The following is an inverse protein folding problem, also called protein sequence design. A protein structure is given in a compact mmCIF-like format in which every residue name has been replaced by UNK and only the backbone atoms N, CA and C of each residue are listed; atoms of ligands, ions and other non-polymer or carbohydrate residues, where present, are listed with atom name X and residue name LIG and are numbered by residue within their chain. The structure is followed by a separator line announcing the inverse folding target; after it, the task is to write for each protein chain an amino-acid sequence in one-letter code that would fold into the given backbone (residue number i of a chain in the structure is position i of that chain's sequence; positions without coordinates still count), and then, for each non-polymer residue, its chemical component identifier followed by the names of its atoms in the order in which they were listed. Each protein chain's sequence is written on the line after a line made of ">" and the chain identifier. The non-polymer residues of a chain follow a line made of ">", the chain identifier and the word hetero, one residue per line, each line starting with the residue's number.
data_IF_514623064502
#
_entry.id   IF_514623064502
#
_cell.length_a   1.000
_cell.length_b   1.000
_cell.length_c   1.000
_cell.angle_alpha   90.00
_cell.angle_beta   90.00
_cell.angle_gamma   90.00
#
_symmetry.space_group_name_H-M   'P 1'
#
loop_
_entity.id
_entity.type
_entity.pdbx_description
1 polymer ?
#
# COMPACT_ATOMS: atom_id res chain seq x y z
N UNK A 1 -15.39 -8.92 0.47
CA UNK A 1 -14.74 -9.90 0.95
C UNK A 1 -13.87 -10.72 -0.10
N UNK A 2 -14.57 -10.99 -1.29
CA UNK A 2 -14.16 -11.53 -2.16
C UNK A 2 -12.60 -11.37 -3.13
N UNK A 3 -12.36 -10.42 -2.90
CA UNK A 3 -10.68 -9.73 -3.12
C UNK A 3 -9.45 -10.47 -1.73
N UNK A 4 -9.86 -10.23 -0.75
CA UNK A 4 -8.93 -10.70 0.81
C UNK A 4 -9.18 -12.22 0.04
N UNK A 5 -10.32 -12.97 0.02
CA UNK A 5 -10.06 -14.10 0.13
C UNK A 5 -9.40 -14.87 -0.84
N UNK A 6 -9.05 -14.39 -2.25
CA UNK A 6 -8.26 -14.49 -3.49
C UNK A 6 -6.90 -14.35 -3.54
N UNK A 7 -6.79 -13.30 -2.37
CA UNK A 7 -5.33 -12.85 -1.91
C UNK A 7 -4.75 -13.66 -1.28
N UNK A 8 -5.58 -14.33 -0.07
CA UNK A 8 -4.74 -15.68 0.85
C UNK A 8 -5.26 -16.80 0.29
N UNK A 9 -5.61 -16.91 -0.52
CA UNK A 9 -5.64 -18.49 -1.73
C UNK A 9 -4.14 -18.79 -2.32
N UNK A 10 -3.92 -17.24 -2.79
CA UNK A 10 -2.49 -16.83 -3.91
C UNK A 10 -1.61 -16.00 -2.73
N UNK A 11 -1.06 -16.44 -1.83
CA UNK A 11 -0.57 -15.16 -1.32
C UNK A 11 0.84 -14.18 -1.58
N UNK A 12 1.35 -13.15 -2.15
CA UNK A 12 2.06 -12.84 -2.51
C UNK A 12 2.20 -10.73 -2.39
N UNK A 13 2.71 -10.05 -2.92
CA UNK A 13 3.06 -8.80 -2.55
C UNK A 13 1.80 -7.82 -3.26
N UNK A 14 1.54 -7.31 -2.37
CA UNK A 14 -0.24 -6.86 -3.00
C UNK A 14 0.00 -5.43 -2.90
N UNK A 15 -0.27 -4.52 -3.94
CA UNK A 15 -0.01 -3.35 -3.66
C UNK A 15 -1.84 -2.34 -3.66
N UNK A 16 -1.93 -1.31 -2.89
CA UNK A 16 -2.89 -0.69 -3.02
C UNK A 16 -3.30 0.32 -3.20
N UNK A 17 -4.16 0.98 -3.77
CA UNK A 17 -3.98 2.35 -4.60
C UNK A 17 -5.27 2.66 -4.33
N UNK A 18 -5.39 3.55 -4.31
CA UNK A 18 -6.65 4.99 -3.87
C UNK A 18 -6.39 6.18 -3.59
N UNK A 19 -7.55 7.11 -3.60
CA UNK A 19 -7.51 8.44 -3.64
C UNK A 19 -6.96 8.74 -1.96
N UNK A 20 -6.90 9.31 -1.36
CA UNK A 20 -6.80 9.53 0.18
C UNK A 20 -8.32 9.85 0.77
N UNK A 21 -8.69 9.22 1.62
CA UNK A 21 -9.24 8.47 2.22
C UNK A 21 -10.70 7.60 1.59
N UNK A 22 -9.97 6.39 1.05
CA UNK A 22 -10.90 5.93 0.48
C UNK A 22 -11.00 4.26 1.28
N UNK A 23 -10.60 4.46 2.47
CA UNK A 23 -10.13 2.97 2.94
C UNK A 23 -9.32 2.19 2.84
N UNK A 24 -8.22 2.64 2.13
CA UNK A 24 -6.77 1.66 1.59
C UNK A 24 -6.32 1.13 3.57
N UNK A 25 -6.01 1.88 4.17
CA UNK A 25 -4.94 1.77 5.53
C UNK A 25 -6.28 0.73 6.27
N UNK A 26 -7.67 1.05 6.53
CA UNK A 26 -8.47 -0.07 6.89
C UNK A 26 -8.42 -1.29 6.26
N UNK A 27 -8.55 -1.47 5.24
CA UNK A 27 -8.34 -2.74 4.07
C UNK A 27 -6.84 -3.03 4.13
N UNK A 28 -5.97 -2.82 4.08
CA UNK A 28 -4.98 -3.10 4.50
C UNK A 28 -4.58 -3.81 6.06
N UNK A 29 -5.20 -2.91 7.28
CA UNK A 29 -4.98 -3.62 8.54
C UNK A 29 -6.18 -5.03 8.31
N UNK A 30 -7.34 -4.92 7.62
CA UNK A 30 -7.87 -5.77 7.82
C UNK A 30 -7.22 -7.19 7.12
N UNK A 31 -6.84 -7.13 5.50
CA UNK A 31 -5.83 -7.89 5.12
C UNK A 31 -4.64 -8.70 5.98
N UNK A 32 -4.13 -7.75 7.03
CA UNK A 32 -2.74 -8.31 7.74
C UNK A 32 -3.35 -8.98 8.49
N UNK A 33 -4.34 -8.45 9.33
CA UNK A 33 -5.09 -9.49 10.33
C UNK A 33 -5.71 -11.01 9.88
N UNK A 34 -6.43 -10.58 8.47
CA UNK A 34 -6.88 -12.05 7.65
C UNK A 34 -5.71 -12.91 7.30
N UNK A 35 -4.94 -12.30 6.72
CA UNK A 35 -3.59 -12.96 6.79
C UNK A 35 -2.53 -13.84 8.30
N UNK A 36 -2.59 -12.90 9.14
CA UNK A 36 -2.40 -13.33 9.80
C UNK A 36 -3.04 -14.81 10.59
N UNK A 37 -4.29 -14.70 11.06
CA UNK A 37 -5.17 -15.33 11.03
C UNK A 37 -5.15 -16.51 10.43
N UNK A 38 -4.77 -17.15 8.87
CA UNK A 38 -4.68 -17.59 8.23
C UNK A 38 -3.22 -18.57 8.02
N UNK A 39 -2.59 -18.20 9.25
CA UNK A 39 -1.34 -18.57 9.12
C UNK A 39 0.03 -18.29 8.48
N UNK A 40 -0.41 -17.70 8.04
CA UNK A 40 0.85 -16.73 7.05
C UNK A 40 1.73 -15.46 8.10
N UNK A 41 2.83 -15.72 7.75
CA UNK A 41 3.58 -14.57 8.14
C UNK A 41 3.60 -13.52 6.99
N UNK A 42 3.10 -12.42 7.38
CA UNK A 42 2.43 -11.18 7.05
C UNK A 42 3.95 -9.57 7.13
N UNK A 43 3.45 -8.78 6.21
CA UNK A 43 4.23 -7.91 6.07
C UNK A 43 3.55 -6.77 5.60
N UNK A 44 3.46 -5.74 6.57
CA UNK A 44 2.71 -4.52 6.33
C UNK A 44 3.71 -3.68 6.11
N UNK A 45 3.35 -2.64 4.79
CA UNK A 45 4.75 -1.99 4.21
C UNK A 45 4.01 -0.43 3.97
N UNK A 46 4.27 0.43 5.33
CA UNK A 46 3.65 1.99 4.76
C UNK A 46 4.51 2.49 3.62
N UNK A 47 3.86 2.47 2.41
CA UNK A 47 4.58 3.57 1.75
C UNK A 47 4.20 4.88 1.35
N UNK A 48 3.22 5.40 2.68
CA UNK A 48 2.76 6.58 3.08
C UNK A 48 3.70 8.12 3.61
N UNK A 49 4.24 8.51 3.19
CA UNK A 49 6.05 9.54 3.33
C UNK A 49 4.91 10.54 3.95
N UNK A 50 3.47 11.09 3.85
CA UNK A 50 2.92 12.51 4.60
C UNK A 50 2.17 11.90 5.77
N UNK A 51 1.58 10.86 5.31
CA UNK A 51 0.99 10.19 6.72
C UNK A 51 1.55 8.78 7.69
N UNK A 52 2.41 8.72 7.36
CA UNK A 52 3.11 7.15 7.84
C UNK A 52 2.39 7.00 9.31
N UNK A 53 2.28 5.10 9.40
CA UNK A 53 1.48 4.66 10.34
C UNK A 53 2.15 3.74 11.26
N UNK A 54 3.61 3.43 10.41
CA UNK A 54 4.13 2.71 11.26
C UNK A 54 5.43 3.81 11.66
N UNK A 55 5.54 4.49 11.01
CA UNK A 55 7.06 5.69 11.78
C UNK A 55 6.47 6.93 11.67
N UNK A 56 7.55 8.11 12.23
CA UNK A 56 7.37 9.58 11.79
C UNK A 56 6.84 9.44 10.58
N UNK A 57 6.06 11.11 10.38
CA UNK A 57 6.44 11.24 9.32
C UNK A 57 7.61 12.04 8.26
N UNK A 58 7.52 11.64 7.12
CA UNK A 58 8.77 11.90 6.21
C UNK A 58 9.24 10.40 6.25
N UNK A 59 8.95 9.48 6.83
CA UNK A 59 9.86 7.89 6.62
C UNK A 59 8.65 7.33 5.66
N UNK A 60 9.35 6.45 4.97
CA UNK A 60 8.58 4.72 4.80
C UNK A 60 9.12 4.02 5.94
N UNK A 61 8.07 2.80 6.18
CA UNK A 61 8.31 1.84 7.25
C UNK A 61 7.78 0.46 6.97
N UNK A 62 8.66 -0.49 7.48
CA UNK A 62 8.06 -1.78 7.58
C UNK A 62 8.22 -2.28 8.65
N UNK A 63 7.30 -3.33 8.48
CA UNK A 63 7.09 -4.59 9.93
C UNK A 63 6.59 -5.72 9.54
N UNK A 64 7.06 -6.76 9.99
CA UNK A 64 6.61 -8.22 9.98
C UNK A 64 5.38 -8.35 11.46
N UNK A 65 4.26 -9.17 11.08
CA UNK A 65 3.58 -9.60 11.92
C UNK A 65 2.88 -11.42 12.22
N UNK A 66 2.75 -11.60 12.81
CA UNK A 66 2.90 -12.75 13.01
C UNK A 66 1.41 -13.67 13.92
N UNK A 67 1.29 -14.83 13.89
CA UNK A 67 0.49 -15.30 15.34
C UNK A 67 1.10 -14.92 16.81
N UNK A 68 -0.15 -14.26 17.61
CA UNK A 68 0.31 -13.44 18.54
C UNK A 68 0.30 -11.74 18.77
N UNK A 69 0.38 -11.17 17.59
CA UNK A 69 0.16 -9.81 17.20
C UNK A 69 1.27 -8.59 18.31
N UNK A 70 2.57 -9.46 18.14
CA UNK A 70 3.88 -8.70 18.44
C UNK A 70 4.29 -8.06 17.22
N UNK A 71 4.98 -7.22 16.86
CA UNK A 71 6.13 -6.71 15.74
C UNK A 71 6.99 -7.73 16.08
N UNK A 72 7.53 -8.47 15.23
CA UNK A 72 8.63 -9.34 15.14
C UNK A 72 9.86 -8.79 14.59
N UNK A 73 9.86 -7.83 13.57
CA UNK A 73 10.95 -7.05 12.84
C UNK A 73 10.06 -6.00 12.70
N UNK A 74 10.93 -4.49 12.64
CA UNK A 74 10.30 -2.96 11.60
C UNK A 74 11.87 -2.92 11.32
N UNK A 75 11.61 -1.93 10.45
CA UNK A 75 12.57 -0.89 10.07
C UNK A 75 12.19 0.36 9.11
N UNK A 76 12.73 1.29 9.29
CA UNK A 76 12.26 2.83 8.41
C UNK A 76 13.52 3.26 7.64
N UNK A 77 12.91 3.71 6.27
CA UNK A 77 13.60 4.40 5.22
C UNK A 77 12.94 6.14 5.43
N UNK A 78 14.15 6.64 6.10
CA UNK A 78 13.97 7.84 5.63
C UNK A 78 13.83 9.01 4.36
N UNK A 79 13.09 9.61 4.36
CA UNK A 79 12.67 10.24 2.87
C UNK A 79 13.23 11.83 3.10
N UNK A 80 12.84 12.11 4.48
CA UNK A 80 12.76 13.89 4.69
C UNK A 80 11.83 14.46 4.13
N UNK A 81 10.50 13.97 3.64
CA UNK A 81 10.09 14.80 2.89
C UNK A 81 8.22 14.36 3.33
N UNK A 82 7.10 15.52 3.72
CA UNK A 82 5.74 15.21 4.12
C UNK A 82 5.18 14.92 2.38
N UNK A 83 5.71 14.56 1.76
CA UNK A 83 4.90 15.05 0.50
C UNK A 83 6.00 13.73 -0.82
N UNK A 84 5.07 13.07 -1.31
CA UNK A 84 6.02 12.17 -1.99
C UNK A 84 6.56 13.35 -3.38
N UNK A 85 5.48 14.19 -4.51
CA UNK A 85 5.63 15.00 -5.24
C UNK A 85 6.86 15.39 -5.32
N UNK A 86 8.00 15.87 -4.90
CA UNK A 86 9.24 16.24 -5.07
C UNK A 86 10.13 15.33 -4.87
N UNK A 87 10.00 13.86 -4.50
CA UNK A 87 10.75 12.85 -3.92
C UNK A 87 10.55 11.61 -4.35
N UNK A 88 10.06 11.64 -5.96
CA UNK A 88 9.81 10.22 -6.20
C UNK A 88 10.63 8.82 -6.37
N UNK A 89 11.63 9.59 -6.85
CA UNK A 89 12.90 8.20 -6.64
C UNK A 89 13.36 8.05 -5.57
N UNK A 90 13.33 8.99 -4.32
CA UNK A 90 13.50 8.36 -2.48
C UNK A 90 12.37 7.16 -2.59
N UNK A 91 11.16 7.74 -2.96
CA UNK A 91 9.82 7.25 -2.95
C UNK A 91 9.58 5.75 -2.80
N UNK A 92 10.21 5.31 -4.15
CA UNK A 92 10.30 4.65 -4.60
C UNK A 92 10.69 3.69 -4.35
N UNK A 93 12.01 4.00 -4.49
CA UNK A 93 13.60 3.15 -3.89
C UNK A 93 13.29 2.72 -2.63
N UNK A 94 12.85 3.27 -1.58
CA UNK A 94 12.62 2.95 -0.66
C UNK A 94 11.16 1.99 -0.23
N UNK A 95 10.57 2.38 -1.27
CA UNK A 95 9.21 0.93 -0.80
C UNK A 95 10.42 -0.48 -1.97
N UNK A 96 11.15 0.27 -2.64
CA UNK A 96 11.52 -1.21 -3.11
C UNK A 96 11.97 -1.94 -2.22
N UNK A 97 13.40 -1.16 -1.49
CA UNK A 97 14.37 -1.57 -0.20
C UNK A 97 13.38 -2.31 0.75
N UNK A 98 12.23 -1.54 1.17
CA UNK A 98 10.85 -2.44 2.36
C UNK A 98 10.54 -3.89 2.19
N UNK A 99 10.13 -3.47 0.34
CA UNK A 99 9.22 -4.62 0.27
C UNK A 99 10.33 -5.73 0.02
N UNK A 100 11.27 -5.71 -0.68
CA UNK A 100 12.66 -6.58 -0.41
C UNK A 100 13.29 -7.62 0.89
N UNK A 101 13.20 -6.01 1.75
CA UNK A 101 13.28 -6.69 2.94
C UNK A 101 12.43 -7.94 3.37
N UNK A 102 11.03 -7.59 3.51
CA UNK A 102 9.76 -8.07 4.00
C UNK A 102 10.16 -9.33 3.15
N UNK A 103 10.11 -9.70 1.71
CA UNK A 103 10.12 -10.60 1.07
C UNK A 103 11.30 -11.68 1.68
N UNK A 104 12.88 -11.27 1.99
CA UNK A 104 14.03 -11.86 2.39
C UNK A 104 14.04 -12.22 3.84
N UNK A 105 13.05 -11.65 4.61
CA UNK A 105 12.66 -12.22 5.94
C UNK A 105 11.33 -13.00 6.48
N UNK A 106 10.77 -13.63 4.49
CA UNK A 106 10.01 -14.83 4.67
C UNK A 106 8.65 -14.55 4.95
N UNK A 107 8.29 -13.18 4.68
CA UNK A 107 6.30 -12.67 4.61
C UNK A 107 6.02 -13.31 3.40
N UNK A 108 4.98 -14.17 3.47
CA UNK A 108 4.68 -14.96 1.85
C UNK A 108 3.54 -14.21 1.55
N UNK A 109 3.26 -12.90 2.77
CA UNK A 109 2.20 -11.64 1.69
C UNK A 109 2.80 -10.40 2.52
N UNK A 110 2.76 -9.82 1.32
CA UNK A 110 3.49 -7.97 1.65
C UNK A 110 2.25 -7.52 1.06
N UNK A 111 1.85 -6.75 2.34
CA UNK A 111 0.62 -5.19 2.07
C UNK A 111 1.12 -4.06 2.02
N UNK A 112 1.00 -4.00 0.77
CA UNK A 112 2.04 -1.70 0.37
C UNK A 112 0.35 -1.02 0.55
N UNK A 113 0.60 -0.19 1.68
CA UNK A 113 -0.44 0.96 1.93
C UNK A 113 0.22 1.98 0.92
N UNK A 114 -0.04 2.49 0.23
CA UNK A 114 0.41 3.97 -0.37
C UNK A 114 -0.49 5.33 -0.12
N UNK A 115 0.38 6.72 -0.49
CA UNK A 115 -0.38 7.36 -0.16
C UNK A 115 -1.09 7.68 -1.05
N UNK A 116 -2.14 8.94 -0.76
CA UNK A 116 -3.19 8.65 -1.50
C UNK A 116 -3.31 10.31 -3.16
N UNK A 117 -2.03 9.65 -3.74
CA UNK A 117 -1.28 11.01 -4.58
C UNK A 117 -1.91 10.01 -5.80
N UNK A 118 -2.90 10.29 -6.52
CA UNK A 118 -3.41 9.41 -7.63
C UNK A 118 -3.82 10.16 -8.38
N UNK A 119 -3.61 11.47 -8.76
CA UNK A 119 -4.15 12.67 -9.26
C UNK A 119 -2.40 12.83 -10.51
N UNK A 120 -3.11 13.20 -11.28
CA UNK A 120 -2.26 14.57 -12.52
C UNK A 120 -1.15 12.90 -13.13
N UNK A 121 0.22 13.64 -13.75
CA UNK A 121 1.37 12.59 -13.82
C UNK A 121 1.94 12.47 -13.14
N UNK A 122 2.36 13.44 -11.67
CA UNK A 122 3.03 12.65 -10.59
C UNK A 122 2.39 11.54 -10.08
N UNK A 123 1.07 11.11 -10.10
CA UNK A 123 -0.29 10.37 -8.98
C UNK A 123 0.14 9.17 -10.47
N UNK A 124 0.26 9.41 -11.78
CA UNK A 124 0.39 8.05 -12.26
C UNK A 124 1.64 7.77 -12.49
N UNK A 125 2.85 8.39 -12.67
CA UNK A 125 4.28 8.12 -12.85
C UNK A 125 4.57 7.36 -11.22
N UNK A 126 4.63 7.87 -10.05
CA UNK A 126 4.53 7.47 -8.62
C UNK A 126 4.05 5.91 -8.82
N UNK A 127 2.98 6.10 -8.89
CA UNK A 127 1.67 4.46 -8.97
C UNK A 127 2.62 3.10 -9.40
N UNK A 128 2.38 3.95 -11.04
CA UNK A 128 3.28 2.96 -11.80
C UNK A 128 4.84 2.45 -11.86
N UNK A 129 5.60 4.03 -11.50
CA UNK A 129 6.69 3.40 -11.00
C UNK A 129 7.37 2.38 -9.52
N UNK A 130 5.91 2.21 -8.87
CA UNK A 130 6.36 1.75 -7.51
C UNK A 130 5.30 0.06 -7.59
N UNK A 131 4.78 0.23 -8.93
CA UNK A 131 4.14 -1.37 -9.16
C UNK A 131 5.14 -2.34 -10.14
N UNK A 132 6.29 -1.21 -10.52
CA UNK A 132 7.40 -1.65 -11.76
C UNK A 132 8.33 -2.21 -10.61
N UNK A 133 9.08 -1.71 -9.73
CA UNK A 133 9.60 -2.30 -8.65
C UNK A 133 9.50 -3.24 -8.11
N UNK A 134 8.14 -2.85 -7.80
CA UNK A 134 7.76 -4.37 -6.34
C UNK A 134 7.28 -5.23 -7.31
N UNK A 135 7.00 -5.31 -8.54
CA UNK A 135 6.58 -6.56 -8.96
C UNK A 135 4.89 -7.20 -8.12
N UNK A 136 3.91 -6.17 -8.05
CA UNK A 136 2.84 -7.11 -7.32
C UNK A 136 2.04 -7.87 -7.64
N UNK A 137 1.77 -8.75 -7.12
CA UNK A 137 0.94 -10.20 -7.77
C UNK A 137 -0.55 -9.51 -7.55
N UNK A 138 -0.77 -8.81 -6.74
CA UNK A 138 -2.02 -8.53 -6.81
C UNK A 138 -1.92 -7.36 -6.58
N UNK A 139 -2.99 -5.83 -7.32
CA UNK A 139 -3.37 -4.93 -7.57
C UNK A 139 -4.81 -4.49 -6.43
N UNK A 140 -4.71 -3.62 -6.08
CA UNK A 140 -6.47 -3.60 -5.10
C UNK A 140 -6.77 -2.02 -5.23
N UNK A 141 -7.27 -1.55 -6.52
CA UNK A 141 -7.88 -0.46 -6.50
C UNK A 141 -9.12 -0.08 -6.38
N UNK A 142 -9.27 1.13 -5.04
CA UNK A 142 -10.34 1.73 -4.52
C UNK A 142 -10.91 2.66 -5.42
N UNK A 143 -12.13 2.22 -6.48
CA UNK A 143 -12.86 2.84 -7.53
C UNK A 143 -13.47 4.03 -6.99
N UNK A 144 -13.48 4.92 -6.66
CA UNK A 144 -14.14 5.90 -6.85
C UNK A 144 -14.95 6.51 -8.09
N UNK A 145 -16.46 7.81 -8.02
CA UNK A 145 -16.99 7.88 -9.69
C UNK A 145 -15.78 8.53 -10.62
N UNK A 146 -14.37 9.11 -10.23
CA UNK A 146 -13.55 9.44 -10.97
C UNK A 146 -12.03 9.75 -10.53
N UNK A 147 -11.94 9.43 -9.48
CA UNK A 147 -10.66 10.03 -8.83
C UNK A 147 -9.44 9.31 -9.69
N UNK A 148 -9.40 8.35 -10.02
CA UNK A 148 -7.98 7.30 -10.37
C UNK A 148 -7.55 7.95 -11.80
N UNK A 149 -8.35 8.77 -12.68
CA UNK A 149 -8.05 8.40 -13.51
C UNK A 149 -7.34 7.49 -14.75
N UNK A 150 -5.91 8.05 -15.63
CA UNK A 150 -5.50 6.72 -16.38
C UNK A 150 -5.02 5.35 -15.70
N UNK A 151 -4.97 5.88 -14.26
CA UNK A 151 -4.00 4.67 -13.60
C UNK A 151 -4.84 3.09 -13.50
N UNK A 152 -5.95 2.84 -13.47
CA UNK A 152 -6.67 1.85 -13.54
C UNK A 152 -5.95 0.80 -15.03
N UNK A 153 -6.00 1.33 -15.99
CA UNK A 153 -5.60 0.85 -17.54
C UNK A 153 -4.34 0.60 -17.25
N UNK A 154 -3.69 1.69 -17.15
CA UNK A 154 -2.20 1.39 -17.10
C UNK A 154 -1.84 0.44 -16.02
N UNK A 155 -2.30 0.24 -14.78
CA UNK A 155 -1.87 -0.65 -14.07
C UNK A 155 -2.50 -1.86 -14.25
N UNK A 156 -3.49 -2.48 -15.17
CA UNK A 156 -3.98 -3.29 -15.91
C UNK A 156 -3.49 -4.27 -16.84
N UNK A 157 -2.30 -3.47 -17.76
CA UNK A 157 -1.24 -3.77 -18.46
C UNK A 157 0.16 -4.48 -18.02
N UNK A 158 0.17 -4.30 -16.60
CA UNK A 158 1.35 -5.16 -16.18
C UNK A 158 1.28 -6.85 -16.10
N UNK A 159 1.93 -7.35 -16.93
CA UNK A 159 1.80 -9.08 -16.58
C UNK A 159 1.92 -9.85 -15.50
N UNK A 160 1.19 -10.47 -15.19
CA UNK A 160 1.28 -11.31 -13.98
C UNK A 160 0.87 -10.46 -12.93
N UNK A 161 0.14 -9.60 -12.86
CA UNK A 161 -0.47 -8.72 -11.77
C UNK A 161 -2.20 -9.22 -12.16
N UNK A 162 -2.94 -9.80 -10.67
CA UNK A 162 -4.51 -9.67 -10.48
C UNK A 162 -4.90 -8.34 -9.87
N UNK A 163 -5.76 -8.00 -11.06
CA UNK A 163 -6.33 -6.75 -10.68
C UNK A 163 -7.70 -6.86 -9.68
N UNK A 164 -7.71 -6.37 -7.92
CA UNK A 164 -8.80 -6.17 -7.67
C UNK A 164 -9.85 -4.83 -7.52
N UNK A 165 -11.00 -4.61 -7.84
CA UNK A 165 -11.43 -3.80 -7.68
C UNK A 165 -12.52 -3.60 -6.24
N UNK A 166 -12.31 -2.26 -5.55
CA UNK A 166 -13.50 -2.15 -4.81
C UNK A 166 -13.74 -0.77 -4.67
N UNK A 167 -15.11 -0.52 -4.35
CA UNK A 167 -15.71 0.37 -4.44
C UNK A 167 -15.76 0.93 -2.90
N UNK A 168 -15.35 2.16 -2.73
CA UNK A 168 -15.55 2.71 -1.84
C UNK A 168 -17.05 3.03 -0.99
N UNK A 169 -17.04 2.67 0.00
CA UNK A 169 -18.69 2.44 1.07
C UNK A 169 -19.10 4.13 0.74
N UNK A 170 -20.40 4.37 0.09
CA UNK A 170 -21.10 5.17 0.81
C UNK A 170 -20.85 5.73 2.33
N UNK A 171 -20.88 6.95 2.61
CA UNK A 171 -20.40 7.10 3.85
C UNK A 171 -19.46 7.50 4.16
N UNK A 172 -18.13 7.14 3.78
CA UNK A 172 -16.68 6.82 4.34
C UNK A 172 -16.34 8.35 4.18
N UNK A 173 -16.37 9.65 5.55
CA UNK A 173 -15.54 10.88 6.26
C UNK A 173 -14.91 11.07 5.62
N UNK A 174 -14.61 12.03 4.84
CA UNK A 174 -13.15 12.72 4.10
C UNK A 174 -12.72 13.38 5.24
N UNK A 175 -11.53 12.79 6.06
CA UNK A 175 -10.89 14.01 7.46
C UNK A 175 -10.62 15.36 6.05
N UNK A 176 -10.56 16.01 6.83
CA UNK A 176 -9.95 17.27 6.18
C UNK A 176 -8.42 17.66 6.56
N UNK A 177 -7.28 18.60 6.14
CA UNK A 177 -6.19 18.50 5.40
C UNK A 177 -5.81 18.96 6.93
N UNK A 178 -6.68 19.14 7.96
CA UNK A 178 -6.12 19.74 9.29
C UNK A 178 -6.52 18.84 10.25
N UNK A 179 -7.65 17.89 9.86
CA UNK A 179 -7.73 16.75 10.97
C UNK A 179 -6.63 15.70 10.66
N UNK A 180 -5.78 15.68 9.87
CA UNK A 180 -4.54 14.80 9.46
C UNK A 180 -3.49 15.41 9.16
N UNK A 181 -3.02 16.68 10.42
CA UNK A 181 -1.90 17.28 10.47
C UNK A 181 -1.97 17.26 12.54
N UNK A 182 -3.19 17.23 12.98
CA UNK A 182 -3.43 16.68 14.38
C UNK A 182 -2.97 15.31 14.60
#
# INVERSE_FOLDING_TARGET
>A
MLAAERILADPGVVLVVGATDSGKTTFCKFLVRAGVGAGLRVAYVDADVGQSTVGPPGCLGWATVSEGADLEERGLWFVGAYSPARHLPEVVAGTQALVGRALRNGARLVVVDTTGLVQGWTGLQLKTAKAQVIRPRHLVLFTGKRELGPLPFVLSTLRGVRVHRLRIPPGVRRRSPDERRA
#
